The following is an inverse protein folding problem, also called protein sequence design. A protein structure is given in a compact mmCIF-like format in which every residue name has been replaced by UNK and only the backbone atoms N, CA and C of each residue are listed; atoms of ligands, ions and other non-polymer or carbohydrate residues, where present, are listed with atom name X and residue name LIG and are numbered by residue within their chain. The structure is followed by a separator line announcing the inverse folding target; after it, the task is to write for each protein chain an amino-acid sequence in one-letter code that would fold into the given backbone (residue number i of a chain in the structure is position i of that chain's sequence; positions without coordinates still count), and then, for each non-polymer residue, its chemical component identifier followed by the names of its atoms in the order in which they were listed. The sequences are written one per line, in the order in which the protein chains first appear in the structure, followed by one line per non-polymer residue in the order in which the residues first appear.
data_IF_571450019907
#
_entry.id   IF_571450019907
#
_cell.length_a   1.000
_cell.length_b   1.000
_cell.length_c   1.000
_cell.angle_alpha   90.00
_cell.angle_beta   90.00
_cell.angle_gamma   90.00
#
_symmetry.space_group_name_H-M   'P 1'
#
loop_
_entity.id
_entity.type
_entity.pdbx_description
1 polymer ?
#
# COMPACT_ATOMS: atom_id res chain seq x y z
N UNK A 1 3.60 6.02 -5.62
CA UNK A 1 2.31 5.11 -5.79
C UNK A 1 0.92 5.12 -7.11
N UNK A 2 0.39 5.88 -7.68
CA UNK A 2 0.00 6.04 -9.08
C UNK A 2 0.32 4.95 -10.13
N UNK A 3 1.38 5.42 -10.41
CA UNK A 3 2.40 4.60 -11.45
C UNK A 3 2.30 2.87 -11.30
N UNK A 4 2.40 2.71 -10.11
CA UNK A 4 2.26 1.43 -9.75
C UNK A 4 0.71 0.64 -10.01
N UNK A 5 0.26 1.36 -9.64
CA UNK A 5 -1.19 1.15 -9.63
C UNK A 5 -1.60 0.93 -11.40
N UNK A 6 -1.11 2.03 -12.17
CA UNK A 6 -0.85 1.55 -13.51
C UNK A 6 0.09 0.18 -13.94
N UNK A 7 0.62 0.23 -13.76
CA UNK A 7 2.29 -0.59 -14.10
C UNK A 7 0.88 -2.16 -13.43
N UNK A 8 0.37 -2.86 -12.34
CA UNK A 8 0.00 -3.34 -11.85
C UNK A 8 -1.39 -3.82 -11.94
N UNK A 9 -1.94 -2.80 -13.05
CA UNK A 9 -3.68 -3.12 -13.31
C UNK A 9 -4.29 -3.10 -11.99
N UNK A 10 -4.27 -2.15 -10.98
CA UNK A 10 -4.97 -1.98 -9.60
C UNK A 10 -5.96 -1.03 -9.55
N UNK A 11 -6.26 -1.03 -10.91
CA UNK A 11 -7.93 -0.46 -10.81
C UNK A 11 -8.49 -1.16 -12.44
N UNK A 12 -10.17 -1.11 -12.95
CA UNK A 12 -11.26 -0.88 -13.31
C UNK A 12 -11.63 -0.31 -14.13
N UNK A 13 -13.25 -0.14 -13.28
CA UNK A 13 -13.66 1.11 -13.07
C UNK A 13 -13.29 2.45 -13.13
N UNK A 14 -11.89 2.52 -12.21
CA UNK A 14 -11.78 3.47 -11.19
C UNK A 14 -11.74 4.47 -10.50
N UNK A 15 -13.76 4.18 -10.16
CA UNK A 15 -14.28 4.71 -9.36
C UNK A 15 -13.99 5.13 -8.01
N UNK A 16 -13.34 3.65 -7.29
CA UNK A 16 -12.75 3.82 -6.07
C UNK A 16 -11.17 3.99 -5.72
N UNK A 17 -10.72 4.16 -7.09
CA UNK A 17 -8.86 4.44 -7.34
C UNK A 17 -8.12 5.13 -6.41
N UNK A 18 -9.12 6.77 -6.38
CA UNK A 18 -8.72 7.98 -5.81
C UNK A 18 -8.30 7.88 -4.38
N UNK A 19 -9.51 6.86 -4.09
CA UNK A 19 -9.57 6.57 -2.11
C UNK A 19 -8.24 5.29 -2.16
N UNK A 20 -8.22 4.61 -2.98
CA UNK A 20 -7.25 3.37 -2.72
C UNK A 20 -6.32 4.19 -2.88
N UNK A 21 -5.65 4.96 -3.74
CA UNK A 21 -4.26 5.63 -3.56
C UNK A 21 -4.06 6.44 -2.58
N UNK A 22 -4.84 7.35 -2.16
CA UNK A 22 -4.96 8.57 -1.17
C UNK A 22 -4.66 7.20 0.52
N UNK A 23 -5.30 6.33 0.78
CA UNK A 23 -5.62 5.35 1.76
C UNK A 23 -4.30 4.93 1.53
N UNK A 24 -3.97 4.02 0.94
CA UNK A 24 -2.31 3.58 0.39
C UNK A 24 -1.24 4.52 1.42
N UNK A 25 -1.20 5.61 0.51
CA UNK A 25 -0.12 6.54 1.16
C UNK A 25 -0.91 6.92 2.81
N UNK A 26 -1.55 6.73 3.12
CA UNK A 26 -1.92 7.18 4.61
C UNK A 26 -1.52 5.98 5.42
N UNK A 27 -1.95 4.74 5.02
CA UNK A 27 -1.41 3.38 5.81
C UNK A 27 0.31 3.46 6.01
N UNK A 28 0.98 4.00 4.50
CA UNK A 28 2.12 3.71 4.92
C UNK A 28 3.10 4.81 5.40
N UNK A 29 2.02 5.92 6.30
CA UNK A 29 2.75 6.64 7.25
C UNK A 29 2.03 6.11 8.29
N UNK A 30 0.98 5.61 8.43
CA UNK A 30 0.52 5.14 9.79
C UNK A 30 2.01 4.33 9.86
N UNK A 31 2.29 3.25 9.13
CA UNK A 31 3.21 2.07 9.42
C UNK A 31 4.15 2.44 9.85
N UNK A 32 4.83 3.86 8.75
CA UNK A 32 6.37 4.10 9.17
C UNK A 32 6.08 4.80 10.71
N UNK A 33 4.76 5.21 11.16
CA UNK A 33 5.08 5.85 12.86
C UNK A 33 4.80 4.45 13.49
N UNK A 34 4.95 3.79 13.20
CA UNK A 34 4.88 2.16 14.26
C UNK A 34 3.61 1.98 14.89
N UNK A 35 2.57 2.06 13.84
CA UNK A 35 0.98 2.01 14.33
C UNK A 35 0.45 0.64 13.96
N UNK A 36 0.04 -0.08 15.17
CA UNK A 36 -0.51 -1.14 15.05
C UNK A 36 -1.97 -1.50 13.73
N UNK A 37 -2.39 -2.57 13.53
CA UNK A 37 -3.69 -3.19 12.69
C UNK A 37 -4.04 -3.61 13.66
N UNK A 38 -5.41 -4.26 13.11
CA UNK A 38 -5.98 -5.44 14.01
C UNK A 38 -5.22 -6.70 13.68
N UNK A 39 -4.17 -6.76 12.48
CA UNK A 39 -3.60 -8.13 12.19
C UNK A 39 -2.02 -7.94 13.33
N UNK A 40 -1.70 -6.76 13.61
CA UNK A 40 -0.22 -6.56 14.61
C UNK A 40 -0.46 -7.38 15.56
N UNK A 41 0.56 -8.49 15.70
CA UNK A 41 0.34 -9.45 16.77
C UNK A 41 0.54 -8.58 18.27
N UNK A 42 0.18 -9.15 19.22
CA UNK A 42 -0.06 -8.05 20.46
C UNK A 42 1.05 -7.68 21.33
N UNK A 43 2.39 -7.90 20.77
CA UNK A 43 3.74 -7.99 21.35
C UNK A 43 4.35 -7.25 20.16
N UNK A 44 4.18 -7.44 18.88
CA UNK A 44 4.88 -6.95 17.64
C UNK A 44 5.08 -5.72 16.72
N UNK A 45 6.02 -5.37 16.65
CA UNK A 45 6.34 -4.60 15.63
C UNK A 45 5.58 -4.91 14.24
N UNK A 46 4.68 -3.66 13.37
CA UNK A 46 3.83 -4.28 12.45
C UNK A 46 4.99 -4.46 11.11
N UNK A 47 4.55 -5.40 10.39
CA UNK A 47 5.67 -5.77 9.77
C UNK A 47 4.71 -5.59 7.65
N UNK A 48 5.24 -4.66 6.90
CA UNK A 48 4.76 -4.45 5.84
C UNK A 48 4.50 -5.42 4.83
N UNK A 49 4.08 -6.40 5.32
CA UNK A 49 3.36 -8.07 4.79
C UNK A 49 2.13 -7.66 3.96
N UNK A 50 1.51 -8.49 2.90
CA UNK A 50 0.42 -9.15 2.26
C UNK A 50 -0.93 -9.11 3.34
N UNK A 51 -0.94 -9.62 4.38
CA UNK A 51 -1.58 -9.45 5.40
C UNK A 51 -1.94 -8.14 5.83
N UNK A 52 -0.83 -7.53 6.33
CA UNK A 52 -1.18 -6.07 7.44
C UNK A 52 -1.40 -4.95 5.86
N UNK A 53 -0.85 -4.90 4.59
CA UNK A 53 -1.74 -4.27 3.60
C UNK A 53 -2.75 -4.63 3.52
N UNK A 54 -3.64 -5.80 3.29
CA UNK A 54 -4.44 -5.77 3.29
C UNK A 54 -5.38 -5.34 4.19
N UNK A 55 -4.99 -5.66 5.64
CA UNK A 55 -5.78 -5.39 6.86
C UNK A 55 -6.15 -3.59 6.75
N UNK A 56 -5.08 -3.05 6.10
CA UNK A 56 -5.00 -1.49 6.69
C UNK A 56 -6.04 -0.90 5.27
N UNK A 57 -6.20 -1.51 4.37
CA UNK A 57 -6.91 -1.43 2.78
C UNK A 57 -8.22 -1.48 3.21
N UNK A 58 -8.77 -2.23 4.22
CA UNK A 58 -10.12 -2.67 4.33
C UNK A 58 -11.10 -1.84 4.17
N UNK A 59 -10.74 -0.71 5.11
CA UNK A 59 -11.64 0.53 4.70
C UNK A 59 -12.07 0.76 3.27
N UNK A 60 -11.39 0.63 2.39
CA UNK A 60 -11.49 0.98 0.78
C UNK A 60 -11.86 -0.19 -0.33
N UNK A 61 -13.48 -0.18 -0.17
CA UNK A 61 -14.34 -1.02 -1.08
C UNK A 61 -13.76 -0.80 -2.48
N UNK A 62 -13.51 -1.87 -3.29
CA UNK A 62 -13.42 -2.19 -4.48
C UNK A 62 -14.34 -2.97 -5.49
N UNK A 63 -15.55 -2.32 -5.89
CA UNK A 63 -16.71 -3.15 -6.55
C UNK A 63 -16.25 -3.73 -7.98
N UNK A 64 -15.42 -4.00 -8.34
CA UNK A 64 -14.53 -4.39 -9.33
C UNK A 64 -13.55 -5.82 -9.10
N UNK A 65 -13.41 -5.69 -7.73
CA UNK A 65 -12.70 -6.66 -7.17
C UNK A 65 -11.14 -6.40 -7.49
N UNK A 66 -10.20 -5.44 -7.98
CA UNK A 66 -9.24 -5.26 -8.25
C UNK A 66 -8.46 -5.34 -7.08
N UNK A 67 -8.67 -5.75 -5.80
CA UNK A 67 -7.66 -6.40 -4.70
C UNK A 67 -6.44 -6.99 -4.86
N UNK A 68 -6.52 -8.16 -5.34
CA UNK A 68 -5.35 -8.96 -5.73
C UNK A 68 -3.99 -7.76 -6.74
N UNK A 69 -4.55 -7.23 -7.26
CA UNK A 69 -3.60 -6.17 -8.23
C UNK A 69 -3.21 -5.08 -6.94
N UNK A 70 -4.25 -4.62 -6.01
CA UNK A 70 -4.05 -3.41 -5.35
C UNK A 70 -2.98 -3.23 -4.70
N UNK A 71 -2.66 -4.83 -3.93
CA UNK A 71 -1.40 -5.17 -2.69
C UNK A 71 -0.40 -5.15 -3.77
N UNK A 72 -0.19 -5.92 -4.58
CA UNK A 72 1.13 -5.88 -5.23
C UNK A 72 1.68 -4.26 -6.00
N UNK A 73 0.34 -3.38 -6.01
CA UNK A 73 0.94 -2.10 -6.51
C UNK A 73 1.43 -1.48 -5.54
N UNK A 74 1.13 -1.67 -4.29
CA UNK A 74 1.32 -0.55 -3.18
C UNK A 74 2.85 -1.13 -2.77
N UNK A 75 2.90 -2.82 -2.74
CA UNK A 75 4.48 -3.24 -2.57
C UNK A 75 5.36 -2.88 -3.52
N UNK A 76 4.74 -2.91 -5.17
CA UNK A 76 5.45 -2.17 -6.12
C UNK A 76 6.22 -0.31 -5.96
N UNK A 77 5.28 -0.29 -4.84
CA UNK A 77 5.64 1.80 -4.69
C UNK A 77 6.14 1.56 -3.67
N UNK A 78 6.41 1.13 -3.08
CA UNK A 78 7.49 0.84 -1.47
C UNK A 78 8.73 0.81 -2.14
N UNK A 79 8.76 -0.12 -2.76
CA UNK A 79 10.23 -0.89 -3.60
C UNK A 79 10.62 0.11 -4.35
N UNK A 80 9.76 0.84 -5.12
CA UNK A 80 10.34 1.99 -6.16
C UNK A 80 11.18 3.71 -5.22
N UNK A 81 10.12 3.61 -3.92
CA UNK A 81 10.50 4.64 -3.13
C UNK A 81 12.08 4.28 -2.84
N UNK A 82 12.26 3.66 -2.00
CA UNK A 82 13.12 2.93 -1.10
C UNK A 82 14.17 3.22 -2.17
N UNK A 83 14.18 2.51 -3.32
CA UNK A 83 15.16 2.41 -4.96
C UNK A 83 15.84 4.16 -5.23
N UNK A 84 14.21 5.06 -4.76
CA UNK A 84 14.74 6.48 -5.30
C UNK A 84 15.60 6.96 -4.30
N UNK A 85 15.32 6.43 -3.12
CA UNK A 85 15.97 7.25 -1.61
C UNK A 85 17.06 6.98 -1.68
N UNK A 86 18.09 5.41 -2.09
CA UNK A 86 18.84 5.05 -2.11
C UNK A 86 19.61 5.78 -2.98
N UNK A 87 19.70 6.28 -4.17
CA UNK A 87 19.79 6.97 -5.12
C UNK A 87 20.40 8.51 -5.12
N UNK A 88 19.41 8.73 -4.43
CA UNK A 88 19.35 9.89 -3.53
C UNK A 88 20.53 10.26 -2.44
N UNK A 89 20.94 9.26 -1.72
CA UNK A 89 22.42 8.98 -0.77
C UNK A 89 23.03 8.89 -1.48
N UNK A 90 23.73 8.29 -2.81
CA UNK A 90 24.42 7.94 -3.28
C UNK A 90 25.62 9.33 -4.43
N UNK A 91 24.55 10.03 -4.57
CA UNK A 91 24.99 11.30 -5.18
C UNK A 91 25.31 12.42 -4.38
#
# INVERSE_FOLDING_TARGET
MQQAFIDCDAFQCGYCTPGQVVSAVGMLQEFARGWPSAVTGSTGEPRLDRTEIAERMSGNLCRCAAYVNIVPAIQQAVAASERAAGTEVAG
#
